data_IF_925235996111
#
_entry.id   IF_925235996111
#
_cell.length_a   1.000
_cell.length_b   1.000
_cell.length_c   1.000
_cell.angle_alpha   90.00
_cell.angle_beta   90.00
_cell.angle_gamma   90.00
#
_symmetry.space_group_name_H-M   'P 1'
#
loop_
_entity.id
_entity.type
_entity.pdbx_description
1 polymer ?
#
# COMPACT_ATOMS: atom_id res chain seq x y z
N UNK A 1 9.16 3.52 13.90
CA UNK A 1 9.66 2.90 12.10
C UNK A 1 10.32 1.35 12.53
N UNK A 2 10.33 0.23 11.36
CA UNK A 2 10.46 -0.38 12.61
C UNK A 2 11.74 -1.09 11.82
N UNK A 3 12.95 -0.20 11.32
CA UNK A 3 14.66 -0.74 11.05
C UNK A 3 14.78 -1.03 10.19
N UNK A 4 13.91 -0.50 8.75
CA UNK A 4 13.73 -0.74 7.63
C UNK A 4 15.16 0.39 6.97
N UNK A 5 16.31 -0.27 6.49
CA UNK A 5 17.12 1.08 5.45
C UNK A 5 15.88 1.26 4.42
N UNK A 6 15.29 2.37 3.97
CA UNK A 6 14.69 3.45 2.91
C UNK A 6 15.21 4.11 2.22
N UNK A 7 15.05 3.85 0.98
CA UNK A 7 15.31 4.68 -0.21
C UNK A 7 14.40 5.00 -1.09
N UNK A 8 14.22 6.42 -1.64
CA UNK A 8 13.01 6.55 -2.71
C UNK A 8 14.10 7.30 -3.97
N UNK A 9 13.45 6.59 -5.03
CA UNK A 9 13.59 6.15 -6.00
C UNK A 9 12.65 7.53 -7.11
N UNK A 10 12.76 8.41 -7.34
CA UNK A 10 12.23 9.21 -7.97
C UNK A 10 12.13 9.23 -9.58
N UNK A 11 11.72 8.23 -9.83
CA UNK A 11 10.95 8.13 -11.63
C UNK A 11 10.68 9.28 -12.46
N UNK A 12 9.12 9.84 -11.85
CA UNK A 12 8.26 10.88 -12.24
C UNK A 12 8.51 11.73 -10.73
N UNK A 13 8.72 13.33 -10.90
CA UNK A 13 8.14 13.98 -10.31
C UNK A 13 6.66 13.82 -9.45
N UNK A 14 6.92 13.84 -7.85
CA UNK A 14 5.38 13.65 -7.08
C UNK A 14 4.96 11.89 -7.20
N UNK A 15 5.63 10.76 -7.51
CA UNK A 15 5.56 9.69 -8.02
C UNK A 15 6.99 9.17 -7.16
N UNK A 16 7.27 9.37 -5.82
CA UNK A 16 8.49 8.82 -6.10
C UNK A 16 8.18 6.75 -5.79
N UNK A 17 8.98 6.26 -6.14
CA UNK A 17 9.27 4.61 -5.27
C UNK A 17 9.57 4.86 -4.31
N UNK A 18 9.27 3.58 -3.08
CA UNK A 18 9.40 3.52 -1.85
C UNK A 18 10.40 2.21 -1.55
N UNK A 19 11.54 2.25 -1.50
CA UNK A 19 12.20 0.63 -1.30
C UNK A 19 13.03 0.86 0.19
N UNK A 20 12.21 -0.18 0.59
CA UNK A 20 12.79 -0.78 1.89
C UNK A 20 13.48 -1.82 2.06
N UNK A 21 14.66 -2.07 2.71
CA UNK A 21 15.44 -2.78 2.84
C UNK A 21 15.72 -3.59 4.50
N UNK A 22 15.35 -4.61 4.71
CA UNK A 22 15.75 -5.68 5.89
C UNK A 22 16.87 -6.11 5.32
N UNK A 23 17.71 -5.69 6.15
CA UNK A 23 19.40 -6.94 5.65
C UNK A 23 19.19 -8.35 6.37
N UNK A 24 18.55 -9.10 5.99
CA UNK A 24 19.39 -10.38 6.79
C UNK A 24 20.97 -11.31 6.25
N UNK A 25 20.74 -12.14 6.96
CA UNK A 25 22.25 -13.11 6.73
C UNK A 25 22.89 -13.08 5.54
N UNK A 26 24.68 -12.32 4.96
CA UNK A 26 25.00 -12.70 3.96
C UNK A 26 25.12 -13.93 3.59
N UNK A 27 24.91 -13.98 2.26
CA UNK A 27 24.53 -15.07 1.09
C UNK A 27 23.69 -15.87 1.02
N UNK A 28 22.33 -15.27 2.08
CA UNK A 28 21.07 -15.84 1.64
C UNK A 28 20.37 -16.00 0.69
N UNK A 29 19.12 -16.63 0.43
CA UNK A 29 18.09 -16.18 -0.31
C UNK A 29 17.50 -14.76 0.21
N UNK A 30 16.60 -14.29 -1.06
CA UNK A 30 16.16 -12.38 -1.00
C UNK A 30 14.66 -13.09 -1.14
N UNK A 31 14.02 -12.39 -0.88
CA UNK A 31 12.38 -11.81 -0.75
C UNK A 31 11.58 -10.55 -1.45
N UNK A 32 11.16 -9.79 -2.04
CA UNK A 32 10.65 -8.95 -2.22
C UNK A 32 9.16 -9.02 -2.15
N UNK A 33 8.85 -8.45 -1.40
CA UNK A 33 6.94 -8.00 -1.32
C UNK A 33 7.35 -6.65 -2.23
N UNK A 34 5.81 -6.53 -3.32
CA UNK A 34 5.97 -5.88 -3.87
C UNK A 34 4.49 -5.05 -4.47
N UNK A 35 4.15 -3.83 -4.68
CA UNK A 35 3.14 -3.21 -4.68
C UNK A 35 3.73 -1.81 -4.65
N UNK A 36 1.84 -1.00 -5.39
CA UNK A 36 1.96 0.59 -5.19
C UNK A 36 0.75 1.18 -4.51
N UNK A 37 0.98 2.21 -3.77
CA UNK A 37 0.52 2.99 -2.92
C UNK A 37 -0.85 3.79 -4.08
N UNK A 38 -0.64 4.20 -5.04
CA UNK A 38 -2.00 4.50 -5.70
C UNK A 38 -3.22 4.33 -5.88
N UNK A 39 -4.31 4.65 -6.24
CA UNK A 39 -5.54 3.92 -6.40
C UNK A 39 -5.86 4.79 -7.72
N UNK A 40 -7.32 4.14 -7.97
CA UNK A 40 -8.23 4.79 -9.34
C UNK A 40 -9.18 5.71 -8.24
N UNK A 41 -9.29 6.42 -9.18
CA UNK A 41 -10.75 7.71 -8.57
C UNK A 41 -11.71 6.59 -7.96
N UNK A 42 -12.36 7.44 -7.12
CA UNK A 42 -13.60 6.94 -6.78
C UNK A 42 -15.17 6.72 -7.19
N UNK A 43 -15.07 7.50 -8.52
CA UNK A 43 -15.89 7.57 -9.36
C UNK A 43 -17.25 8.21 -9.11
N UNK A 44 -18.63 7.56 -9.37
CA UNK A 44 -19.38 8.56 -8.45
C UNK A 44 -19.76 8.38 -6.83
N UNK A 45 -19.63 8.80 -6.21
CA UNK A 45 -19.72 9.13 -4.60
C UNK A 45 -21.04 8.36 -4.63
N UNK A 46 -22.18 9.02 -5.16
CA UNK A 46 -23.34 8.21 -4.93
C UNK A 46 -23.44 6.98 -4.89
N UNK A 47 -22.91 6.17 -5.74
CA UNK A 47 -23.08 4.41 -5.98
C UNK A 47 -22.27 3.92 -4.79
N UNK A 48 -21.69 4.95 -3.43
CA UNK A 48 -20.68 4.47 -2.62
C UNK A 48 -22.06 4.13 -1.54
N UNK A 49 -22.11 2.56 -0.99
CA UNK A 49 -22.02 2.50 0.20
C UNK A 49 -21.82 3.03 1.38
N UNK A 50 -20.69 3.12 1.74
CA UNK A 50 -20.02 3.93 2.31
C UNK A 50 -18.76 4.71 1.69
N UNK A 51 -18.77 5.58 2.48
CA UNK A 51 -17.40 6.82 2.03
C UNK A 51 -16.28 6.11 1.30
N UNK A 52 -15.54 6.32 0.45
CA UNK A 52 -14.75 5.95 -0.57
C UNK A 52 -13.39 5.88 -0.12
N UNK A 53 -13.18 6.98 0.76
CA UNK A 53 -11.37 7.64 1.44
C UNK A 53 -11.87 7.50 2.71
N UNK A 54 -12.94 6.75 3.51
CA UNK A 54 -13.00 6.39 4.91
C UNK A 54 -12.59 4.91 5.08
N UNK A 55 -11.96 4.38 5.72
CA UNK A 55 -11.89 3.36 6.33
C UNK A 55 -13.01 2.33 6.94
N UNK A 56 -13.98 2.58 6.26
CA UNK A 56 -15.46 2.24 7.19
C UNK A 56 -15.46 0.49 7.50
N UNK A 57 -15.54 0.37 8.99
CA UNK A 57 -15.46 -1.08 9.00
C UNK A 57 -16.66 -1.64 9.33
N UNK A 58 -17.29 -2.79 8.78
CA UNK A 58 -19.14 -3.21 9.08
C UNK A 58 -18.68 -4.77 8.81
N UNK A 59 -19.03 -5.21 10.07
CA UNK A 59 -19.54 -6.85 10.67
C UNK A 59 -17.66 -7.85 9.63
N UNK A 60 -17.00 -6.79 10.64
CA UNK A 60 -15.43 -7.34 10.63
C UNK A 60 -14.89 -7.28 8.76
N UNK A 61 -15.36 -6.57 8.36
CA UNK A 61 -15.16 -6.03 6.90
C UNK A 61 -14.41 -4.87 6.68
N UNK A 62 -13.81 -4.19 6.12
CA UNK A 62 -12.92 -2.95 5.83
C UNK A 62 -13.66 -2.55 4.46
N UNK A 63 -14.33 -1.08 4.21
CA UNK A 63 -14.92 -0.77 3.01
C UNK A 63 -14.25 0.34 2.61
N UNK A 64 -13.68 0.33 1.59
CA UNK A 64 -12.64 1.79 0.83
C UNK A 64 -12.17 1.67 -0.26
N UNK A 65 -11.59 2.48 -0.07
CA UNK A 65 -10.85 2.72 -2.12
C UNK A 65 -9.49 1.96 -1.50
N UNK A 66 -8.88 1.69 -1.97
CA UNK A 66 -7.40 1.09 -1.79
C UNK A 66 -7.32 -0.16 -0.86
N UNK A 67 -8.24 -0.44 -0.17
CA UNK A 67 -8.44 -1.15 0.63
C UNK A 67 -8.25 -2.99 1.08
N UNK A 68 -8.07 -3.02 -0.82
CA UNK A 68 -8.00 -4.26 -1.19
C UNK A 68 -6.75 -3.95 -2.34
N UNK A 69 -7.38 -3.17 -3.02
CA UNK A 69 -6.19 -2.71 -4.07
C UNK A 69 -6.13 -1.59 -4.19
N UNK A 70 -4.64 -0.99 -3.54
CA UNK A 70 -3.87 -2.70 -3.06
C UNK A 70 -3.37 -2.64 -1.74
N UNK A 71 -3.34 -1.46 -1.13
CA UNK A 71 -2.89 -0.62 0.32
C UNK A 71 -3.32 -1.36 1.61
N UNK A 72 -3.87 -2.40 1.60
CA UNK A 72 -4.41 -3.84 2.26
C UNK A 72 -3.17 -4.66 2.23
N UNK A 73 -2.92 -4.86 1.07
CA UNK A 73 -1.69 -6.03 1.15
C UNK A 73 -0.29 -5.26 0.75
N UNK A 74 -0.15 -4.28 1.09
CA UNK A 74 0.91 -3.36 1.46
C UNK A 74 1.13 -3.54 2.72
N UNK A 75 0.09 -3.19 3.66
CA UNK A 75 0.02 -2.85 5.31
C UNK A 75 0.25 -4.47 5.77
N UNK A 76 -0.23 -5.43 5.09
CA UNK A 76 -0.26 -6.83 5.51
C UNK A 76 1.33 -7.28 5.49
N UNK A 77 1.93 -7.11 4.32
CA UNK A 77 3.25 -7.57 4.25
C UNK A 77 4.43 -6.68 5.35
#
# INVERSE_FOLDING_TARGET
EIGLETCFEVVEPGRPNVIGVWRGAEGGRRLMFEGHTDVVTEGDVSQWTYPPFEATIVDGRMYGRGANDMKGGLVAA
#
